data_IF_775628031834
#
_entry.id   IF_775628031834
#
_cell.length_a   1.000
_cell.length_b   1.000
_cell.length_c   1.000
_cell.angle_alpha   90.00
_cell.angle_beta   90.00
_cell.angle_gamma   90.00
#
_symmetry.space_group_name_H-M   'P 1'
#
loop_
_entity.id
_entity.type
_entity.pdbx_description
1 polymer ?
#
# COMPACT_ATOMS: atom_id res chain seq x y z
N UNK A 1 13.28 30.35 28.71
CA UNK A 1 13.02 28.80 28.41
C UNK A 1 12.08 28.38 29.10
N UNK A 2 10.88 28.27 29.01
CA UNK A 2 9.42 27.99 28.72
C UNK A 2 9.61 25.92 29.13
N UNK A 3 8.98 25.77 30.20
CA UNK A 3 8.85 24.61 30.70
C UNK A 3 8.83 23.28 29.18
N UNK A 4 9.79 22.69 28.86
CA UNK A 4 9.56 21.74 27.68
C UNK A 4 8.81 20.93 28.17
N UNK A 5 8.09 20.45 27.70
CA UNK A 5 6.96 19.39 28.24
C UNK A 5 7.24 18.10 27.74
N UNK A 6 7.64 16.95 28.62
CA UNK A 6 8.42 16.23 28.47
C UNK A 6 7.54 15.09 27.84
N UNK A 7 7.47 14.32 26.63
CA UNK A 7 6.86 13.85 26.19
C UNK A 7 6.53 12.60 27.12
N UNK A 8 5.02 12.82 27.12
CA UNK A 8 4.46 11.49 27.60
C UNK A 8 5.03 10.43 27.18
N UNK A 9 5.26 9.09 28.08
CA UNK A 9 5.91 7.82 28.22
C UNK A 9 4.59 7.08 26.77
N UNK A 10 3.74 7.34 26.55
CA UNK A 10 3.01 6.80 25.30
C UNK A 10 3.22 7.67 24.36
N UNK A 11 3.76 8.69 23.81
CA UNK A 11 4.16 9.17 22.66
C UNK A 11 5.78 8.89 22.77
N UNK A 12 6.41 8.52 23.39
CA UNK A 12 7.68 7.49 23.21
C UNK A 12 7.74 6.35 23.22
N UNK A 13 7.07 5.57 23.38
CA UNK A 13 6.90 4.18 23.31
C UNK A 13 5.67 4.01 22.00
N UNK A 14 4.44 4.47 22.36
CA UNK A 14 3.11 4.40 21.43
C UNK A 14 2.90 4.52 20.14
N UNK A 15 3.98 5.94 19.86
CA UNK A 15 4.12 6.34 18.65
C UNK A 15 4.55 5.56 17.76
N UNK A 16 6.06 4.77 17.82
CA UNK A 16 7.11 3.94 16.80
C UNK A 16 6.58 2.39 16.69
N UNK A 17 5.91 2.15 17.95
CA UNK A 17 5.47 0.95 17.73
C UNK A 17 4.23 0.71 16.88
N UNK A 18 2.94 1.76 16.79
CA UNK A 18 2.12 2.26 16.24
C UNK A 18 2.27 2.09 14.59
N UNK A 19 3.54 3.33 13.98
CA UNK A 19 3.85 3.34 12.86
C UNK A 19 4.83 2.08 12.36
N UNK A 20 4.99 1.16 13.35
CA UNK A 20 5.44 -0.02 12.60
C UNK A 20 4.95 -1.02 12.44
N UNK A 21 3.47 -1.02 13.20
CA UNK A 21 2.62 -2.17 12.82
C UNK A 21 1.56 -1.63 11.77
N UNK A 22 1.56 -0.48 11.73
CA UNK A 22 0.64 0.18 10.39
C UNK A 22 1.52 0.08 9.17
N UNK A 23 3.00 0.19 9.01
CA UNK A 23 3.74 0.34 8.00
C UNK A 23 3.70 -1.08 7.60
N UNK A 24 4.06 -2.57 8.69
CA UNK A 24 4.20 -3.69 8.72
C UNK A 24 2.74 -4.53 8.18
N UNK A 25 1.41 -3.14 8.66
CA UNK A 25 -0.15 -4.37 7.91
C UNK A 25 -0.08 -3.50 6.34
N UNK A 26 -0.04 -2.56 5.90
CA UNK A 26 -0.13 -1.98 5.24
C UNK A 26 1.05 -2.97 4.15
N UNK A 27 2.21 -3.18 4.44
CA UNK A 27 3.15 -4.24 3.63
C UNK A 27 1.95 -5.49 3.16
N UNK A 28 2.65 -6.14 4.77
CA UNK A 28 1.21 -7.91 4.55
C UNK A 28 -0.19 -7.43 3.28
N UNK A 29 -0.67 -6.65 3.45
CA UNK A 29 -1.81 -6.10 3.21
C UNK A 29 -1.31 -5.83 1.30
N UNK A 30 -0.36 -5.27 0.93
CA UNK A 30 -0.13 -5.47 -0.16
C UNK A 30 0.84 -6.20 -1.36
N UNK A 31 1.23 -6.91 -0.07
CA UNK A 31 1.62 -8.37 -0.65
C UNK A 31 0.94 -9.72 -0.72
N UNK A 32 -0.28 -9.50 -0.31
CA UNK A 32 -1.76 -10.47 -0.09
C UNK A 32 -2.04 -10.19 -1.37
N UNK A 33 -2.56 -9.26 -1.77
CA UNK A 33 -3.34 -8.50 -2.87
C UNK A 33 -2.66 -8.99 -4.28
N UNK A 34 -0.93 -8.48 -4.14
CA UNK A 34 -0.34 -9.08 -5.30
C UNK A 34 -0.10 -10.42 -5.69
N UNK A 35 -0.15 -11.49 -4.33
CA UNK A 35 -0.03 -12.47 -4.94
C UNK A 35 -1.40 -12.92 -4.96
N UNK A 36 -2.78 -12.75 -4.75
CA UNK A 36 -3.77 -13.00 -4.80
C UNK A 36 -4.67 -12.42 -6.82
N UNK A 37 -3.58 -11.87 -6.97
CA UNK A 37 -3.82 -10.97 -8.50
C UNK A 37 -3.09 -12.35 -8.91
N UNK A 38 -1.69 -12.67 -9.30
CA UNK A 38 -1.08 -13.10 -9.79
C UNK A 38 -1.62 -15.06 -9.07
N UNK A 39 -1.98 -15.44 -8.67
CA UNK A 39 -2.57 -16.88 -8.25
C UNK A 39 -4.15 -16.94 -9.10
N UNK A 40 -4.79 -15.79 -9.33
CA UNK A 40 -5.84 -16.04 -9.59
C UNK A 40 -5.54 -15.66 -11.41
N UNK A 41 -4.88 -15.64 -12.30
CA UNK A 41 -4.18 -15.11 -13.63
C UNK A 41 -4.80 -15.73 -13.85
N UNK A 42 -5.20 -16.75 -14.14
CA UNK A 42 -5.97 -18.50 -14.92
C UNK A 42 -7.75 -17.93 -14.28
N UNK A 43 -8.32 -17.14 -13.75
CA UNK A 43 -9.53 -17.26 -12.57
C UNK A 43 -10.27 -16.12 -14.16
N UNK A 44 -11.14 -16.61 -14.42
CA UNK A 44 -12.53 -15.89 -15.29
C UNK A 44 -13.23 -14.58 -15.06
N UNK A 45 -13.04 -14.59 -13.54
CA UNK A 45 -12.57 -13.18 -13.19
C UNK A 45 -11.40 -12.35 -12.41
N UNK A 46 -11.28 -11.67 -12.66
CA UNK A 46 -9.72 -10.92 -11.78
C UNK A 46 -10.23 -9.64 -10.93
N UNK A 47 -9.76 -9.58 -10.00
CA UNK A 47 -9.96 -8.05 -9.22
C UNK A 47 -9.00 -7.21 -8.95
N UNK A 48 -8.84 -5.99 -9.64
CA UNK A 48 -7.89 -5.22 -9.03
C UNK A 48 -8.04 -4.22 -8.52
N UNK A 49 -7.68 -4.33 -7.36
CA UNK A 49 -7.77 -3.28 -6.19
C UNK A 49 -6.82 -2.41 -6.18
N UNK A 50 -7.23 -1.43 -6.46
CA UNK A 50 -6.00 -0.15 -6.84
C UNK A 50 -5.76 0.30 -5.06
N UNK A 51 -6.10 0.23 -4.34
CA UNK A 51 -6.02 1.21 -2.72
C UNK A 51 -5.02 0.05 -2.34
N UNK A 52 -5.11 -1.24 -2.34
CA UNK A 52 -4.29 -1.61 -1.57
C UNK A 52 -2.48 -1.43 -2.29
N UNK A 53 -2.39 -1.06 -3.77
CA UNK A 53 -1.12 -0.40 -4.29
C UNK A 53 -0.77 0.61 -3.81
N UNK A 54 -1.34 1.68 -2.85
CA UNK A 54 -1.24 2.58 -2.28
C UNK A 54 -0.29 2.39 -0.88
N UNK A 55 -0.58 1.16 -0.43
CA UNK A 55 -0.43 0.84 0.91
C UNK A 55 1.34 0.50 0.83
N UNK A 56 1.96 0.00 -0.46
CA UNK A 56 3.14 -0.41 -0.69
C UNK A 56 4.05 1.11 0.24
N UNK A 57 3.67 1.73 -0.99
CA UNK A 57 4.13 3.85 -0.11
C UNK A 57 4.19 3.71 1.25
N UNK A 58 2.91 3.73 1.36
CA UNK A 58 2.50 4.10 3.53
C UNK A 58 3.51 3.49 3.92
N UNK A 59 3.18 1.96 3.52
CA UNK A 59 3.89 0.85 4.12
C UNK A 59 5.67 1.04 4.39
N UNK A 60 6.37 1.93 3.15
CA UNK A 60 7.66 1.92 2.77
C UNK A 60 8.03 3.29 4.00
N UNK A 61 7.38 4.37 3.75
CA UNK A 61 7.28 5.68 4.84
C UNK A 61 7.35 5.12 5.98
N UNK A 62 5.67 4.30 6.51
CA UNK A 62 5.93 4.72 7.51
C UNK A 62 7.22 3.38 8.64
N UNK A 63 7.47 2.19 7.70
CA UNK A 63 8.46 1.62 8.41
C UNK A 63 9.89 2.24 8.45
N UNK A 64 10.32 3.51 8.04
CA UNK A 64 11.68 4.18 7.16
C UNK A 64 11.17 5.53 8.50
N UNK A 65 10.15 5.73 9.09
CA UNK A 65 10.24 6.76 10.05
C UNK A 65 9.74 5.90 11.59
N UNK A 66 9.23 5.00 11.85
CA UNK A 66 9.12 4.04 12.63
C UNK A 66 10.83 3.83 13.35
N UNK A 67 11.89 3.07 12.44
CA UNK A 67 12.79 2.87 12.58
C UNK A 67 14.06 3.88 13.21
N UNK A 68 13.74 5.18 12.55
CA UNK A 68 14.68 6.40 12.92
C UNK A 68 14.26 6.68 14.37
N UNK A 69 12.85 6.32 14.78
CA UNK A 69 12.25 6.92 15.85
C UNK A 69 12.60 5.60 17.28
N UNK A 70 12.51 4.68 16.64
CA UNK A 70 13.17 3.40 17.30
C UNK A 70 14.86 3.33 17.55
N UNK A 71 15.26 3.97 17.10
CA UNK A 71 16.87 4.12 16.97
C UNK A 71 17.04 5.25 17.71
N UNK A 72 16.81 6.62 17.58
CA UNK A 72 17.31 7.44 17.97
C UNK A 72 16.24 7.30 19.51
N UNK A 73 15.43 7.34 19.94
CA UNK A 73 14.79 7.23 20.75
C UNK A 73 15.22 6.18 22.21
N UNK A 74 14.80 5.10 21.54
CA UNK A 74 14.95 3.62 22.55
C UNK A 74 16.30 3.16 22.73
N UNK A 75 16.65 3.24 21.70
CA UNK A 75 18.19 2.89 21.60
C UNK A 75 18.95 3.84 22.14
N UNK A 76 19.10 4.84 22.37
CA UNK A 76 19.32 6.28 22.48
C UNK A 76 20.76 6.15 21.73
N UNK A 77 20.86 6.08 20.04
CA UNK A 77 21.88 5.76 19.38
C UNK A 77 21.47 6.90 18.38
N UNK A 78 22.59 7.64 18.42
CA UNK A 78 22.08 9.44 16.89
C UNK A 78 22.70 8.39 16.13
N UNK A 79 22.04 8.42 14.97
CA UNK A 79 22.11 8.16 13.63
C UNK A 79 22.98 9.07 13.24
N UNK A 80 23.98 8.60 12.60
CA UNK A 80 24.83 9.29 12.17
C UNK A 80 24.57 10.10 10.72
N UNK A 81 24.71 11.13 10.34
CA UNK A 81 24.13 12.16 9.70
C UNK A 81 23.75 11.18 7.75
N UNK A 82 24.78 10.44 7.60
CA UNK A 82 24.69 9.50 6.64
C UNK A 82 23.44 9.01 6.86
N UNK A 83 23.28 8.27 7.73
CA UNK A 83 22.18 7.22 7.97
C UNK A 83 20.12 8.39 7.98
N UNK A 84 20.70 9.57 8.71
CA UNK A 84 19.34 10.16 9.01
C UNK A 84 19.03 10.73 7.14
N UNK A 85 20.01 11.23 6.69
CA UNK A 85 19.38 11.82 5.16
C UNK A 85 19.17 10.12 4.17
N UNK A 86 19.70 9.32 4.19
CA UNK A 86 19.21 7.87 3.46
C UNK A 86 17.87 7.76 4.20
N UNK A 87 17.97 7.27 5.44
CA UNK A 87 15.81 7.31 5.92
C UNK A 87 15.21 8.78 5.47
N UNK A 88 15.53 9.30 5.66
CA UNK A 88 14.83 10.31 5.37
C UNK A 88 14.31 10.69 3.53
N UNK A 89 15.76 10.16 2.78
CA UNK A 89 15.12 9.70 1.21
C UNK A 89 14.06 8.36 1.22
N UNK A 90 14.14 7.75 1.89
CA UNK A 90 13.54 6.72 1.73
C UNK A 90 11.85 6.46 2.31
N UNK A 91 11.77 7.60 3.21
CA UNK A 91 10.68 8.32 3.94
C UNK A 91 9.54 8.86 2.58
N UNK A 92 10.69 9.84 2.13
CA UNK A 92 10.29 10.68 1.30
C UNK A 92 9.91 9.93 -0.24
N UNK A 93 11.00 8.79 -0.86
CA UNK A 93 10.40 7.84 -1.57
C UNK A 93 9.05 7.29 -1.45
N UNK A 94 9.00 6.62 -0.02
CA UNK A 94 7.67 5.73 0.44
C UNK A 94 6.56 7.05 -0.21
N UNK A 95 6.57 8.30 0.19
CA UNK A 95 5.40 9.10 -0.21
C UNK A 95 4.90 9.36 -1.80
N UNK A 96 6.41 9.37 -2.50
CA UNK A 96 6.58 9.29 -4.20
C UNK A 96 5.54 8.19 -4.14
N UNK A 97 6.31 6.95 -4.04
CA UNK A 97 5.41 5.56 -4.54
C UNK A 97 4.11 5.50 -4.02
N UNK A 98 3.50 5.69 -2.97
CA UNK A 98 2.11 5.71 -2.65
C UNK A 98 1.36 6.62 -3.87
N UNK A 99 1.87 7.51 -4.55
CA UNK A 99 1.00 8.06 -5.56
C UNK A 99 1.56 7.85 -6.58
N UNK A 100 2.62 7.41 -7.14
CA UNK A 100 2.97 6.83 -8.62
C UNK A 100 2.74 5.19 -8.68
N UNK A 101 2.93 4.59 -7.50
CA UNK A 101 3.20 2.89 -7.95
C UNK A 101 1.31 2.18 -8.03
N UNK A 102 0.70 2.91 -7.53
CA UNK A 102 -0.49 2.13 -7.77
C UNK A 102 -1.20 2.48 -9.63
N UNK A 103 -0.95 3.69 -9.75
CA UNK A 103 -0.97 4.41 -11.47
C UNK A 103 0.18 3.27 -12.14
N UNK A 104 0.85 2.85 -12.02
CA UNK A 104 1.73 2.22 -12.80
C UNK A 104 1.50 0.80 -13.26
N UNK A 105 0.94 0.52 -11.78
CA UNK A 105 0.41 -1.16 -11.65
C UNK A 105 -0.75 -1.24 -12.61
N UNK A 106 -1.28 -0.36 -12.06
CA UNK A 106 -2.91 -0.27 -12.96
C UNK A 106 -2.81 -0.34 -14.47
N UNK A 107 -2.04 0.69 -14.75
CA UNK A 107 -1.53 1.13 -16.18
C UNK A 107 -0.87 -1.06 -16.87
N UNK A 108 -0.11 -1.33 -15.86
CA UNK A 108 0.84 -2.72 -16.38
C UNK A 108 -0.16 -3.60 -16.51
N UNK A 109 -1.50 -3.91 -15.17
CA UNK A 109 -2.05 -4.94 -15.33
C UNK A 109 -2.99 -4.57 -16.30
N UNK A 110 -3.69 -3.41 -16.51
CA UNK A 110 -4.52 -3.35 -17.64
C UNK A 110 -4.16 -3.83 -19.12
N UNK A 111 -2.85 -3.31 -19.43
CA UNK A 111 -2.17 -3.57 -20.44
C UNK A 111 -2.25 -5.40 -20.28
N UNK A 112 -1.58 -5.97 -19.70
CA UNK A 112 -1.55 -7.46 -19.78
C UNK A 112 -3.08 -8.36 -19.63
N UNK A 113 -4.07 -8.04 -18.75
CA UNK A 113 -5.09 -8.48 -19.19
C UNK A 113 -5.98 -8.50 -19.96
N UNK A 114 -5.85 -7.40 -20.89
CA UNK A 114 -6.44 -6.54 -22.47
C UNK A 114 -5.93 -7.46 -23.40
N UNK A 115 -4.28 -7.64 -23.17
CA UNK A 115 -3.42 -8.57 -24.08
C UNK A 115 -4.20 -10.37 -24.20
N UNK A 116 -4.70 -10.51 -22.78
CA UNK A 116 -4.89 -11.78 -22.42
C UNK A 116 -6.42 -12.27 -22.70
N UNK A 117 -6.97 -10.77 -23.43
CA UNK A 117 -8.67 -11.25 -24.25
C UNK A 117 -9.66 -10.72 -22.79
N UNK A 118 -8.75 -10.40 -21.50
CA UNK A 118 -10.18 -9.72 -20.57
C UNK A 118 -10.58 -8.20 -20.86
N UNK A 119 -11.57 -7.88 -20.54
CA UNK A 119 -12.41 -6.68 -20.40
C UNK A 119 -12.95 -5.86 -19.38
N UNK A 120 -12.54 -4.93 -18.80
CA UNK A 120 -13.69 -4.37 -18.04
C UNK A 120 -14.84 -4.47 -17.89
N UNK A 121 -14.81 -4.84 -16.78
CA UNK A 121 -16.44 -4.83 -16.29
C UNK A 121 -16.77 -3.80 -15.23
N UNK A 122 -17.28 -2.73 -15.41
CA UNK A 122 -17.77 -1.10 -15.38
C UNK A 122 -18.68 -1.92 -14.24
N UNK A 123 -19.78 -2.30 -14.78
CA UNK A 123 -21.30 -2.59 -13.51
C UNK A 123 -20.50 -3.52 -12.36
N UNK A 124 -19.56 -3.72 -12.77
CA UNK A 124 -18.89 -4.64 -11.61
C UNK A 124 -17.50 -3.77 -10.82
N UNK A 125 -17.60 -3.19 -11.31
CA UNK A 125 -16.17 -2.33 -10.65
C UNK A 125 -16.70 -1.07 -9.98
N UNK A 126 -15.74 -0.67 -8.69
CA UNK A 126 -16.60 0.26 -7.75
C UNK A 126 -15.60 1.36 -7.61
N UNK A 127 -15.94 2.93 -7.84
CA UNK A 127 -15.16 3.96 -7.50
C UNK A 127 -15.63 4.77 -5.99
N UNK A 128 -14.45 4.87 -5.01
CA UNK A 128 -15.45 5.59 -3.81
C UNK A 128 -13.95 6.23 -3.32
N UNK A 129 -13.99 7.74 -3.69
CA UNK A 129 -12.75 8.81 -3.84
C UNK A 129 -10.83 8.35 -4.03
N UNK A 130 -10.90 6.82 -3.36
CA UNK A 130 -9.42 6.73 -3.47
C UNK A 130 -9.41 4.92 -3.51
N UNK A 131 -10.55 4.48 -2.87
CA UNK A 131 -10.87 3.22 -2.90
C UNK A 131 -11.27 3.13 -4.48
N UNK A 132 -10.92 2.36 -5.55
CA UNK A 132 -10.99 1.59 -6.98
C UNK A 132 -10.43 0.11 -6.68
N UNK A 133 -11.73 -0.73 -7.00
CA UNK A 133 -11.62 -2.21 -7.58
C UNK A 133 -12.34 -1.74 -8.82
N UNK A 134 -11.05 -2.36 -9.42
CA UNK A 134 -11.29 -2.59 -11.10
C UNK A 134 -11.48 -4.40 -11.38
N UNK A 135 -12.76 -4.40 -11.64
CA UNK A 135 -12.91 -5.82 -12.04
C UNK A 135 -12.94 -6.81 -13.73
N UNK A 136 -11.95 -7.12 -14.15
CA UNK A 136 -12.00 -7.68 -15.61
C UNK A 136 -12.46 -9.12 -15.30
N UNK A 137 -13.09 -9.03 -16.43
CA UNK A 137 -14.18 -10.22 -17.10
C UNK A 137 -13.77 -10.60 -18.19
N UNK A 138 -13.13 -12.36 -18.57
CA UNK A 138 -13.36 -13.21 -19.87
C UNK A 138 -14.36 -12.71 -20.50
N UNK A 139 -13.98 -12.63 -21.77
CA UNK A 139 -15.42 -12.14 -22.62
C UNK A 139 -16.27 -13.75 -23.07
N UNK A 140 -16.04 -15.02 -22.30
CA UNK A 140 -16.82 -15.63 -21.95
C UNK A 140 -17.73 -15.61 -20.60
N UNK A 141 -17.63 -14.88 -20.24
CA UNK A 141 -18.64 -13.96 -18.94
C UNK A 141 -19.33 -13.03 -19.19
N UNK A 142 -20.69 -12.83 -18.88
CA UNK A 142 -21.49 -11.63 -19.09
C UNK A 142 -21.02 -10.83 -17.41
N UNK A 143 -21.00 -9.49 -17.92
CA UNK A 143 -20.34 -8.40 -17.07
C UNK A 143 -22.10 -8.35 -16.41
N UNK A 144 -21.78 -8.42 -14.79
CA UNK A 144 -23.01 -7.85 -14.14
C UNK A 144 -22.52 -7.39 -12.81
N UNK A 145 -23.45 -6.46 -12.17
CA UNK A 145 -22.84 -6.17 -10.62
C UNK A 145 -23.19 -7.11 -9.64
N UNK A 146 -23.93 -8.64 -10.01
CA UNK A 146 -23.73 -9.73 -8.95
C UNK A 146 -22.04 -10.40 -8.59
N UNK A 147 -21.20 -10.02 -9.48
CA UNK A 147 -19.98 -10.59 -9.92
C UNK A 147 -18.75 -10.14 -8.31
N UNK A 148 -19.88 -9.00 -7.82
CA UNK A 148 -19.34 -8.16 -6.71
C UNK A 148 -19.64 -9.68 -5.33
N UNK A 149 -19.96 -10.00 -5.38
CA UNK A 149 -20.83 -10.63 -4.25
C UNK A 149 -20.41 -11.91 -3.99
N UNK A 150 -19.65 -12.68 -4.74
CA UNK A 150 -19.16 -14.20 -4.81
C UNK A 150 -17.29 -14.21 -4.64
N UNK A 151 -16.67 -12.99 -4.50
CA UNK A 151 -15.38 -13.10 -4.44
C UNK A 151 -15.17 -11.90 -3.07
#
# INVERSE_FOLDING_TARGET
MTKGDVPSSLDRFGTPLFLFLLGAGALVWFIYRVFTLFSNGSSPVITFDKGSYYMLGVGVGLLALSYMIIREYWLRRPLSNKRSTFFSRVAISGVILAFLFPHVAHFAADRYLEEHGYSICEEGSHQWLFFRDIVYVQSSIECSAELKSTY
#
